data_IF_721507894301
#
_entry.id   IF_721507894301
#
_cell.length_a   1.000
_cell.length_b   1.000
_cell.length_c   1.000
_cell.angle_alpha   90.00
_cell.angle_beta   90.00
_cell.angle_gamma   90.00
#
_symmetry.space_group_name_H-M   'P 1'
#
loop_
_entity.id
_entity.type
_entity.pdbx_description
1 polymer ?
#
# COMPACT_ATOMS: atom_id res chain seq x y z
N UNK A 1 18.66 49.21 -16.40
CA UNK A 1 20.00 48.21 -17.08
C UNK A 1 20.97 47.74 -15.84
N UNK A 2 20.21 46.77 -14.83
CA UNK A 2 20.85 46.02 -14.41
C UNK A 2 21.05 44.74 -14.10
N UNK A 3 22.73 44.43 -14.34
CA UNK A 3 22.85 43.23 -14.87
C UNK A 3 22.19 41.87 -13.49
N UNK A 4 21.93 40.82 -14.31
CA UNK A 4 21.62 39.94 -12.93
C UNK A 4 22.59 38.51 -13.02
N UNK A 5 23.28 38.96 -11.81
CA UNK A 5 24.75 37.60 -12.02
C UNK A 5 24.07 36.47 -11.69
N UNK A 6 24.03 35.56 -12.88
CA UNK A 6 23.50 33.97 -12.64
C UNK A 6 24.84 33.50 -12.19
N UNK A 7 24.96 32.80 -10.76
CA UNK A 7 25.57 31.76 -10.40
C UNK A 7 25.66 30.39 -10.83
N UNK A 8 27.13 30.32 -11.96
CA UNK A 8 26.74 29.13 -13.07
C UNK A 8 26.57 27.90 -12.33
N UNK A 9 27.13 27.93 -10.80
CA UNK A 9 27.03 26.56 -9.90
C UNK A 9 26.23 25.97 -9.50
N UNK A 10 24.38 26.60 -9.53
CA UNK A 10 23.10 26.31 -9.13
C UNK A 10 22.41 25.18 -10.34
N UNK A 11 22.36 24.04 -10.56
CA UNK A 11 21.79 22.96 -11.75
C UNK A 11 20.31 23.73 -11.47
N UNK A 12 19.66 24.01 -12.87
CA UNK A 12 18.20 24.22 -12.82
C UNK A 12 17.55 23.12 -12.27
N UNK A 13 17.04 22.80 -11.44
CA UNK A 13 15.91 21.88 -11.08
C UNK A 13 14.22 22.01 -11.81
N UNK A 14 14.55 21.29 -12.91
CA UNK A 14 13.20 21.48 -13.44
C UNK A 14 11.72 20.73 -12.01
N UNK A 15 11.10 21.62 -12.58
CA UNK A 15 10.21 21.22 -11.39
C UNK A 15 9.57 19.91 -11.53
N UNK A 16 9.55 18.74 -10.85
CA UNK A 16 9.07 17.63 -10.98
C UNK A 16 7.74 17.13 -10.45
N UNK A 17 6.68 17.01 -11.85
CA UNK A 17 5.59 17.00 -11.65
C UNK A 17 4.91 16.08 -10.30
N UNK A 18 5.47 16.54 -9.59
CA UNK A 18 5.18 15.33 -8.15
C UNK A 18 4.20 14.16 -7.76
N UNK A 19 3.29 14.37 -8.61
CA UNK A 19 2.03 13.55 -9.54
C UNK A 19 2.51 12.25 -10.16
N UNK A 20 3.99 12.10 -11.42
CA UNK A 20 3.95 11.07 -11.84
C UNK A 20 5.56 10.27 -10.90
N UNK A 21 5.71 11.12 -9.77
CA UNK A 21 6.67 9.90 -8.90
C UNK A 21 6.17 9.15 -7.78
N UNK A 22 4.46 10.24 -7.36
CA UNK A 22 4.06 9.55 -6.03
C UNK A 22 2.53 8.55 -6.68
N UNK A 23 2.75 7.31 -6.16
CA UNK A 23 1.51 6.33 -6.59
C UNK A 23 0.28 6.88 -6.33
N UNK A 24 -0.91 7.00 -7.33
CA UNK A 24 -2.07 7.24 -7.24
C UNK A 24 -2.65 6.95 -6.48
N UNK A 25 -3.34 7.50 -5.33
CA UNK A 25 -4.05 7.26 -4.06
C UNK A 25 -5.16 8.03 -4.33
N UNK A 26 -6.60 7.05 -4.70
CA UNK A 26 -7.63 8.03 -4.46
C UNK A 26 -8.48 7.88 -2.47
N UNK A 27 -8.65 9.15 -2.37
CA UNK A 27 -9.05 9.54 -0.90
C UNK A 27 -8.22 8.68 -0.24
N UNK A 28 -6.76 9.24 -0.03
CA UNK A 28 -5.60 8.49 0.77
C UNK A 28 -5.11 7.61 1.22
N UNK A 29 -5.96 6.05 0.28
CA UNK A 29 -5.86 4.69 -0.23
C UNK A 29 -5.31 4.52 -1.54
N UNK A 30 -4.83 3.51 -1.72
CA UNK A 30 -4.55 3.00 -3.03
C UNK A 30 -5.76 2.30 -4.07
N UNK A 31 -6.36 2.24 -4.94
CA UNK A 31 -7.46 1.61 -5.90
C UNK A 31 -7.22 0.27 -5.23
N UNK A 32 -6.40 -0.57 -4.82
CA UNK A 32 -6.48 -1.77 -4.71
C UNK A 32 -7.05 -2.02 -2.87
N UNK A 33 -6.91 -1.55 -2.34
CA UNK A 33 -7.67 -1.32 -1.03
C UNK A 33 -8.97 -1.14 -1.15
N UNK A 34 -9.38 -0.28 -1.86
CA UNK A 34 -10.53 -0.36 -2.44
C UNK A 34 -11.56 -1.65 -2.70
N UNK A 35 -10.25 -2.42 -3.56
CA UNK A 35 -10.98 -4.40 -4.32
C UNK A 35 -11.09 -4.83 -2.65
N UNK A 36 -9.92 -4.70 -2.16
CA UNK A 36 -9.90 -5.60 -0.85
C UNK A 36 -11.02 -5.33 0.23
N UNK A 37 -11.70 -4.25 0.42
CA UNK A 37 -12.50 -3.80 1.72
C UNK A 37 -13.53 -4.20 1.14
N UNK A 38 -13.73 -3.95 -0.14
CA UNK A 38 -15.27 -4.69 -1.34
C UNK A 38 -15.31 -6.17 -1.17
N UNK A 39 -14.55 -6.26 -1.26
CA UNK A 39 -14.60 -8.37 -1.36
C UNK A 39 -14.28 -8.71 0.27
N UNK A 40 -13.64 -8.01 1.31
CA UNK A 40 -13.94 -8.61 2.75
C UNK A 40 -15.47 -8.45 3.01
N UNK A 41 -16.14 -7.41 2.42
CA UNK A 41 -17.46 -6.79 2.88
C UNK A 41 -18.14 -7.68 2.45
N UNK A 42 -17.97 -8.30 0.82
CA UNK A 42 -19.16 -9.36 0.08
C UNK A 42 -18.78 -10.41 0.77
N UNK A 43 -17.51 -11.08 1.17
CA UNK A 43 -17.46 -12.55 1.80
C UNK A 43 -17.88 -12.38 3.31
N UNK A 44 -17.69 -11.41 4.15
CA UNK A 44 -18.24 -11.53 5.18
C UNK A 44 -19.65 -11.43 5.85
N UNK A 45 -20.27 -10.68 4.05
CA UNK A 45 -22.15 -10.81 4.25
C UNK A 45 -23.00 -12.20 3.83
N UNK A 46 -21.41 -12.65 2.60
CA UNK A 46 -22.20 -14.15 2.17
C UNK A 46 -21.70 -14.88 3.52
N UNK A 47 -21.12 -14.92 4.44
CA UNK A 47 -20.53 -16.00 5.49
C UNK A 47 -21.65 -15.84 6.94
N UNK A 48 -21.97 -14.40 6.84
CA UNK A 48 -22.86 -14.28 8.19
C UNK A 48 -24.39 -14.20 7.46
N UNK A 49 -24.67 -14.04 6.45
CA UNK A 49 -25.81 -13.29 6.05
C UNK A 49 -26.60 -12.47 6.96
N UNK A 50 -25.60 -11.47 7.40
CA UNK A 50 -26.77 -10.29 8.69
C UNK A 50 -26.39 -9.01 8.38
N UNK A 51 -27.06 -8.37 8.49
CA UNK A 51 -26.94 -6.63 8.12
C UNK A 51 -26.13 -6.19 8.97
N UNK A 52 -25.16 -7.19 9.85
CA UNK A 52 -24.02 -6.48 10.93
C UNK A 52 -22.40 -6.80 9.89
N UNK A 53 -22.43 -7.52 9.23
CA UNK A 53 -21.68 -8.01 7.98
C UNK A 53 -21.17 -6.32 7.11
N UNK A 54 -22.36 -5.70 7.02
CA UNK A 54 -21.61 -3.94 6.52
C UNK A 54 -20.90 -3.06 7.62
N UNK A 55 -20.83 -3.52 8.58
CA UNK A 55 -19.88 -2.86 9.59
C UNK A 55 -18.07 -3.29 9.27
N UNK A 56 -18.46 -4.48 8.10
CA UNK A 56 -17.06 -4.64 7.86
C UNK A 56 -16.56 -3.66 7.21
N UNK A 57 -16.66 -3.08 6.66
CA UNK A 57 -16.41 -1.91 5.58
C UNK A 57 -15.09 -1.12 6.30
N UNK A 58 -16.33 -0.46 7.41
CA UNK A 58 -15.69 0.92 8.00
C UNK A 58 -14.67 0.22 8.98
N UNK A 59 -14.39 -0.95 9.45
CA UNK A 59 -13.67 -1.50 10.17
C UNK A 59 -12.37 -1.78 9.00
N UNK A 60 -12.53 -2.46 8.06
CA UNK A 60 -11.59 -2.53 7.03
C UNK A 60 -11.21 -1.45 6.52
N UNK A 61 -11.77 -0.38 6.34
CA UNK A 61 -11.23 1.11 5.79
C UNK A 61 -10.39 1.80 6.94
N UNK A 62 -10.44 1.75 8.08
CA UNK A 62 -9.58 2.42 8.77
C UNK A 62 -8.62 1.47 9.29
N UNK A 63 -8.70 0.24 9.20
CA UNK A 63 -7.11 -0.15 8.91
C UNK A 63 -6.60 -0.15 7.79
N UNK A 64 -7.09 0.03 6.50
CA UNK A 64 -6.20 -0.23 5.64
C UNK A 64 -5.70 1.26 5.38
N UNK A 65 -6.60 2.09 6.33
CA UNK A 65 -5.86 3.67 6.04
C UNK A 65 -5.37 4.36 6.67
N UNK A 66 -4.61 3.26 8.41
CA UNK A 66 -3.85 3.36 9.34
C UNK A 66 -2.49 2.63 8.70
N UNK A 67 -2.80 1.80 8.14
CA UNK A 67 -1.09 0.96 7.30
C UNK A 67 -1.01 2.21 6.07
N UNK A 68 -2.09 2.42 5.06
CA UNK A 68 -1.71 3.30 3.83
C UNK A 68 -0.87 4.98 4.52
N UNK A 69 -1.24 5.46 5.86
CA UNK A 69 -0.94 6.47 6.70
C UNK A 69 0.99 6.36 7.19
N UNK A 70 0.95 5.05 7.74
CA UNK A 70 2.48 4.39 7.83
C UNK A 70 2.84 4.59 6.38
N UNK A 71 2.60 3.72 5.71
CA UNK A 71 3.56 3.40 4.51
C UNK A 71 2.52 3.79 3.11
N UNK A 72 2.67 4.36 1.77
CA UNK A 72 1.60 4.59 1.14
C UNK A 72 1.23 2.98 -0.07
N UNK A 73 2.94 2.50 -0.22
CA UNK A 73 3.07 1.31 -0.74
C UNK A 73 2.81 0.07 0.29
N UNK A 74 2.44 -0.06 1.06
CA UNK A 74 2.18 -1.41 2.26
C UNK A 74 1.51 -2.34 1.11
N UNK A 75 0.32 -2.23 0.88
CA UNK A 75 0.24 -2.99 0.29
C UNK A 75 0.80 -4.15 -0.96
N UNK A 76 1.25 -3.21 -1.69
CA UNK A 76 2.20 -3.78 -3.09
C UNK A 76 3.59 -4.57 -2.23
N UNK A 77 4.32 -3.77 -1.55
CA UNK A 77 5.21 -4.29 -0.56
C UNK A 77 4.51 -6.15 -0.09
N UNK A 78 3.48 -5.49 1.04
CA UNK A 78 2.73 -6.95 1.08
C UNK A 78 1.89 -7.96 0.33
N UNK A 79 1.73 -7.86 -1.03
CA UNK A 79 1.97 -8.52 -2.38
C UNK A 79 2.91 -9.61 -3.01
N UNK A 80 4.21 -8.52 -2.94
CA UNK A 80 5.33 -8.64 -3.61
C UNK A 80 5.80 -9.87 -2.56
N UNK A 81 5.83 -9.78 -0.79
CA UNK A 81 6.42 -10.31 -0.21
C UNK A 81 5.61 -11.76 0.00
N UNK A 82 4.09 -11.63 0.15
CA UNK A 82 3.33 -12.81 0.52
C UNK A 82 3.69 -13.85 -0.94
N UNK A 83 3.63 -13.07 -2.44
CA UNK A 83 4.04 -13.62 -3.39
C UNK A 83 5.56 -14.48 -3.73
N UNK A 84 6.34 -13.76 -3.29
CA UNK A 84 7.67 -14.14 -3.79
C UNK A 84 8.79 -14.67 -2.32
N UNK A 85 7.76 -14.44 -1.13
CA UNK A 85 8.53 -15.02 0.11
C UNK A 85 7.55 -15.65 1.22
N UNK A 86 6.96 -17.03 0.25
CA UNK A 86 6.50 -18.12 1.49
C UNK A 86 6.67 -18.50 2.05
N UNK A 87 5.94 -18.37 3.29
CA UNK A 87 6.21 -18.61 4.22
C UNK A 87 6.68 -20.25 4.66
N UNK A 88 7.80 -20.81 5.10
CA UNK A 88 8.20 -21.86 5.32
C UNK A 88 7.30 -22.36 6.26
N UNK A 89 6.84 -23.53 6.51
CA UNK A 89 6.30 -24.00 7.83
C UNK A 89 7.30 -24.42 9.17
N UNK A 90 8.49 -24.37 8.35
CA UNK A 90 9.58 -24.69 9.25
C UNK A 90 10.28 -23.72 9.97
N UNK A 91 10.07 -22.38 9.94
CA UNK A 91 10.21 -21.69 9.82
C UNK A 91 10.37 -20.96 11.49
N UNK A 92 9.29 -21.53 11.96
CA UNK A 92 8.76 -21.12 13.81
C UNK A 92 10.32 -21.73 14.61
N UNK A 93 10.36 -23.33 13.85
CA UNK A 93 10.81 -24.48 14.96
C UNK A 93 12.82 -24.14 14.67
N UNK A 94 13.06 -23.60 13.21
CA UNK A 94 14.62 -23.38 13.19
C UNK A 94 14.80 -22.13 12.82
N UNK A 95 13.69 -21.17 12.29
CA UNK A 95 14.23 -19.68 12.29
C UNK A 95 14.56 -18.98 11.34
N UNK A 96 14.82 -20.36 10.39
CA UNK A 96 15.50 -19.99 8.91
C UNK A 96 14.42 -20.53 7.87
N UNK A 97 14.28 -20.07 6.70
CA UNK A 97 13.43 -20.57 5.58
C UNK A 97 14.63 -21.81 4.90
N UNK A 98 13.68 -23.18 5.07
CA UNK A 98 14.37 -24.18 4.07
C UNK A 98 14.54 -23.59 2.31
N UNK A 99 15.48 -23.84 2.17
CA UNK A 99 15.62 -23.27 0.46
C UNK A 99 15.48 -24.98 -0.26
N UNK A 100 15.35 -25.68 0.49
CA UNK A 100 14.90 -27.47 -0.22
C UNK A 100 13.99 -26.92 -1.54
N UNK A 101 14.53 -27.86 -2.36
CA UNK A 101 13.55 -28.03 -3.63
C UNK A 101 12.25 -28.32 -3.63
#
# INVERSE_FOLDING_TARGET
MSMITQNPEKPALTPLVIGLTRSPTLWGVPYLAGVIMLGLTIIAWLASNTIWAFLTAPVTYMTLFTLCAWDARILDVLQVATRLTPRTPNKTFWGANSYGP
#
